data_IF_469787107038
#
_entry.id   IF_469787107038
#
_cell.length_a   1.000
_cell.length_b   1.000
_cell.length_c   1.000
_cell.angle_alpha   90.00
_cell.angle_beta   90.00
_cell.angle_gamma   90.00
#
_symmetry.space_group_name_H-M   'P 1'
#
loop_
_entity.id
_entity.type
_entity.pdbx_description
1 polymer ?
#
# COMPACT_ATOMS: atom_id res chain seq x y z
N UNK A 1 -16.25 -7.02 -5.84
CA UNK A 1 -15.96 -6.20 -6.12
C UNK A 1 -15.91 -4.76 -5.21
N UNK A 2 -17.09 -4.21 -4.88
CA UNK A 2 -16.80 -2.81 -3.86
C UNK A 2 -16.19 -3.51 -2.75
N UNK A 3 -16.29 -4.20 -1.45
CA UNK A 3 -15.97 -4.71 -0.46
C UNK A 3 -14.64 -4.86 -0.88
N UNK A 4 -13.78 -5.79 -1.68
CA UNK A 4 -12.60 -5.76 -1.73
C UNK A 4 -11.63 -4.22 -2.56
N UNK A 5 -12.79 -3.13 -3.14
CA UNK A 5 -11.84 -1.80 -3.24
C UNK A 5 -12.22 -1.32 -2.10
N UNK A 6 -13.20 -1.36 -1.38
CA UNK A 6 -13.00 -0.57 0.22
C UNK A 6 -12.28 -0.81 1.00
N UNK A 7 -11.75 -2.26 1.04
CA UNK A 7 -11.06 -2.62 2.44
C UNK A 7 -9.75 -1.94 2.38
N UNK A 8 -8.85 -1.56 1.86
CA UNK A 8 -7.49 -0.88 1.58
C UNK A 8 -7.89 0.15 2.30
N UNK A 9 -8.77 1.14 1.74
CA UNK A 9 -9.01 2.43 2.14
C UNK A 9 -9.63 3.00 3.50
N UNK A 10 -10.30 1.54 4.14
CA UNK A 10 -10.87 1.34 5.62
C UNK A 10 -9.45 1.24 6.53
N UNK A 11 -8.77 -0.09 5.84
CA UNK A 11 -7.32 -0.60 6.43
C UNK A 11 -6.23 0.77 6.69
N UNK A 12 -6.22 1.53 5.67
CA UNK A 12 -5.19 2.80 5.86
C UNK A 12 -5.92 3.37 6.74
N UNK A 13 -7.16 3.88 6.97
CA UNK A 13 -7.56 4.93 7.66
C UNK A 13 -7.37 4.49 9.51
N UNK A 14 -7.80 3.01 9.60
CA UNK A 14 -8.28 2.37 10.90
C UNK A 14 -6.31 2.40 11.06
N UNK A 15 -5.59 1.79 10.13
CA UNK A 15 -3.77 1.81 10.78
C UNK A 15 -3.97 3.27 10.66
N UNK A 16 -3.64 4.28 9.71
CA UNK A 16 -2.84 5.47 9.83
C UNK A 16 -2.99 6.40 11.44
N UNK A 17 -4.68 6.05 11.71
CA UNK A 17 -5.34 6.89 12.80
C UNK A 17 -4.59 6.34 14.08
N UNK A 18 -4.66 4.84 14.30
CA UNK A 18 -4.05 4.35 15.40
C UNK A 18 -2.29 4.67 15.53
N UNK A 19 -1.83 4.89 14.74
CA UNK A 19 -0.45 5.08 14.27
C UNK A 19 -0.06 6.66 14.93
N UNK A 20 -1.21 7.53 14.13
CA UNK A 20 -1.07 9.35 14.74
C UNK A 20 -1.21 9.05 16.48
N UNK A 21 -2.09 8.42 16.51
CA UNK A 21 -2.68 8.26 17.94
C UNK A 21 -1.32 7.98 19.08
N UNK A 22 -0.33 6.85 18.60
CA UNK A 22 0.73 6.53 19.04
C UNK A 22 1.66 7.45 19.51
N UNK A 23 1.66 8.13 17.77
CA UNK A 23 2.84 9.07 17.60
C UNK A 23 2.46 10.43 18.64
N UNK A 24 1.26 10.75 18.73
CA UNK A 24 1.28 11.69 19.69
C UNK A 24 0.84 11.03 20.75
N UNK A 25 1.08 10.62 21.20
CA UNK A 25 1.44 9.83 23.21
C UNK A 25 2.52 10.15 23.18
N UNK A 26 3.60 9.21 22.28
CA UNK A 26 5.22 9.52 22.64
C UNK A 26 5.30 11.01 22.58
N UNK A 27 4.88 12.02 21.89
CA UNK A 27 5.20 12.99 21.81
C UNK A 27 4.90 13.50 23.51
N UNK A 28 4.33 13.55 23.89
CA UNK A 28 3.89 14.01 25.42
C UNK A 28 5.06 13.23 26.12
N UNK A 29 5.64 12.56 26.22
CA UNK A 29 6.46 11.78 26.86
C UNK A 29 8.27 11.89 26.18
N UNK A 30 7.96 13.07 25.29
CA UNK A 30 9.04 13.10 24.46
C UNK A 30 9.86 12.55 24.13
N UNK A 31 9.24 11.65 23.55
CA UNK A 31 9.81 10.58 22.47
C UNK A 31 9.34 10.78 20.76
N UNK A 32 10.08 11.00 19.63
CA UNK A 32 9.69 11.08 18.55
C UNK A 32 9.57 9.74 17.71
N UNK A 33 8.87 9.26 17.54
CA UNK A 33 8.46 7.84 16.55
C UNK A 33 8.53 8.34 14.83
N UNK A 34 8.78 7.99 14.02
CA UNK A 34 9.01 8.00 12.70
C UNK A 34 7.39 7.72 12.13
N UNK A 35 7.30 8.81 10.74
CA UNK A 35 5.95 8.29 10.58
C UNK A 35 5.53 7.12 9.78
N UNK A 36 4.55 6.32 9.92
CA UNK A 36 4.28 4.62 8.91
C UNK A 36 4.09 5.07 7.45
N UNK A 37 2.91 5.83 7.36
CA UNK A 37 2.45 6.25 6.15
C UNK A 37 2.81 7.49 5.42
N UNK A 38 3.20 7.53 4.17
CA UNK A 38 3.28 8.24 2.81
C UNK A 38 2.18 8.67 1.60
N UNK A 39 1.00 8.40 2.21
CA UNK A 39 -0.02 8.40 1.03
C UNK A 39 0.40 7.71 -0.18
N UNK A 40 0.20 6.50 0.24
CA UNK A 40 0.45 4.86 -0.34
C UNK A 40 -0.26 4.86 -1.47
N UNK A 41 -1.18 5.48 -1.50
CA UNK A 41 -2.25 5.14 -3.15
C UNK A 41 -1.91 6.29 -4.31
N UNK A 42 -0.86 7.19 -3.83
CA UNK A 42 -0.54 8.04 -4.60
C UNK A 42 0.66 7.57 -5.19
N UNK A 43 1.07 5.80 -4.76
CA UNK A 43 2.63 5.55 -5.62
C UNK A 43 2.37 5.14 -7.27
N UNK A 44 3.25 5.84 -7.88
CA UNK A 44 3.08 5.40 -9.03
C UNK A 44 3.35 4.17 -9.64
N UNK A 45 3.33 3.09 -8.64
CA UNK A 45 3.94 1.83 -9.22
C UNK A 45 3.99 1.22 -7.60
N UNK A 46 3.98 -0.46 -7.76
CA UNK A 46 4.02 -1.02 -6.37
C UNK A 46 5.69 -1.26 -5.42
N UNK A 47 6.22 -0.93 -6.22
CA UNK A 47 7.61 -1.03 -5.35
C UNK A 47 7.32 0.39 -4.37
N UNK A 48 7.16 1.82 -5.16
CA UNK A 48 7.07 2.88 -4.53
C UNK A 48 5.67 2.90 -3.27
N UNK A 49 4.39 2.05 -4.12
CA UNK A 49 3.92 2.16 -2.84
C UNK A 49 3.81 1.45 -1.66
N UNK A 50 5.27 0.71 -1.52
CA UNK A 50 5.14 0.05 -0.19
C UNK A 50 6.55 0.57 0.36
N UNK A 51 7.02 1.76 -0.43
CA UNK A 51 7.81 2.53 0.24
C UNK A 51 7.20 3.98 0.85
N UNK A 52 5.99 3.73 0.81
CA UNK A 52 4.66 4.52 1.64
C UNK A 52 4.12 4.01 2.57
N UNK A 53 3.79 2.86 2.39
CA UNK A 53 2.89 2.02 3.22
C UNK A 53 3.84 1.03 4.31
N UNK A 54 3.61 1.55 5.81
CA UNK A 54 4.02 0.60 6.36
C UNK A 54 5.30 0.88 6.68
N UNK A 55 5.62 2.11 6.80
CA UNK A 55 6.97 2.03 6.13
C UNK A 55 8.14 2.11 7.55
N UNK A 56 7.60 1.76 8.70
CA UNK A 56 8.47 1.20 9.68
C UNK A 56 8.60 -0.04 9.57
N UNK A 57 7.52 -1.00 9.34
CA UNK A 57 7.88 -2.61 9.13
C UNK A 57 9.16 -2.43 7.57
N UNK A 58 8.74 -1.87 6.29
CA UNK A 58 9.48 -2.06 4.97
C UNK A 58 10.74 -1.77 5.40
N UNK A 59 11.08 -0.49 6.17
CA UNK A 59 12.53 -0.17 6.44
C UNK A 59 13.04 -1.40 6.97
N UNK A 60 13.00 -1.50 8.17
CA UNK A 60 13.37 -3.00 8.87
C UNK A 60 13.50 -4.07 8.26
N UNK A 61 12.66 -4.33 7.29
CA UNK A 61 12.71 -5.49 6.39
C UNK A 61 13.71 -5.48 5.46
N UNK A 62 13.87 -3.94 4.69
CA UNK A 62 14.68 -3.72 3.96
C UNK A 62 16.53 -3.87 4.43
N UNK A 63 16.73 -3.36 6.01
CA UNK A 63 17.87 -3.64 6.73
C UNK A 63 18.12 -4.66 7.10
N UNK A 64 17.25 -5.30 7.73
CA UNK A 64 17.59 -6.70 8.42
C UNK A 64 17.34 -7.94 7.44
N UNK A 65 16.86 -7.75 6.68
CA UNK A 65 16.73 -9.18 5.57
C UNK A 65 17.08 -8.99 4.33
N UNK A 66 16.67 -8.18 3.80
CA UNK A 66 16.59 -7.42 2.22
C UNK A 66 18.10 -7.31 1.71
N UNK A 67 18.77 -6.61 2.70
CA UNK A 67 19.61 -6.07 2.15
C UNK A 67 21.22 -7.13 2.59
N UNK A 68 20.80 -7.72 4.06
CA UNK A 68 22.22 -8.64 4.62
C UNK A 68 21.58 -10.27 2.94
N UNK A 69 20.57 -10.11 2.75
CA UNK A 69 20.67 -11.57 1.64
C UNK A 69 21.22 -10.89 0.57
N UNK A 70 20.68 -9.75 0.03
CA UNK A 70 21.36 -9.61 -1.58
C UNK A 70 22.81 -9.61 -1.22
N UNK A 71 23.71 -8.85 -0.25
CA UNK A 71 25.01 -8.38 0.35
C UNK A 71 25.42 -10.17 0.36
N UNK A 72 25.40 -11.23 0.96
CA UNK A 72 25.64 -12.50 1.31
C UNK A 72 25.40 -13.36 -0.27
N UNK A 73 24.68 -13.08 -1.04
CA UNK A 73 24.38 -14.05 -2.36
C UNK A 73 25.35 -13.15 -3.32
N UNK A 74 25.25 -11.74 -3.68
CA UNK A 74 26.63 -10.89 -4.42
C UNK A 74 27.62 -11.39 -4.14
N UNK A 75 28.29 -11.61 -2.85
CA UNK A 75 29.52 -11.92 -2.79
C UNK A 75 29.87 -13.57 -2.83
N UNK A 76 28.54 -14.67 -2.91
CA UNK A 76 28.26 -15.98 -3.36
C UNK A 76 28.87 -15.84 -5.15
N UNK A 77 28.12 -15.12 -5.73
CA UNK A 77 27.59 -14.80 -6.66
C UNK A 77 27.93 -13.21 -7.39
N UNK A 78 29.49 -13.07 -8.14
CA UNK A 78 29.69 -11.87 -7.93
C UNK A 78 29.19 -11.67 -9.88
N UNK A 79 28.75 -12.45 -10.36
CA UNK A 79 28.51 -11.86 -11.78
C UNK A 79 27.40 -10.84 -11.53
N UNK A 80 27.36 -10.14 -12.68
CA UNK A 80 26.97 -9.25 -12.93
C UNK A 80 25.23 -9.79 -13.19
N UNK A 81 25.41 -10.61 -14.51
CA UNK A 81 23.92 -10.93 -14.24
C UNK A 81 23.00 -11.93 -13.84
N UNK A 82 23.93 -11.96 -12.05
CA UNK A 82 23.19 -12.61 -11.56
C UNK A 82 22.52 -11.41 -10.37
N UNK A 83 22.71 -10.01 -10.67
CA UNK A 83 22.59 -9.09 -9.94
C UNK A 83 20.92 -8.69 -9.78
N UNK A 84 20.24 -9.42 -11.19
CA UNK A 84 18.61 -9.17 -11.41
C UNK A 84 17.98 -9.85 -10.44
N UNK A 85 18.22 -11.42 -11.07
CA UNK A 85 17.98 -12.71 -10.20
C UNK A 85 18.06 -12.57 -8.45
N UNK A 86 19.03 -12.05 -7.84
CA UNK A 86 18.99 -12.02 -6.71
C UNK A 86 18.64 -10.74 -5.82
N UNK A 87 18.01 -9.88 -6.68
CA UNK A 87 17.66 -8.64 -6.47
C UNK A 87 15.67 -9.09 -6.07
N UNK A 88 15.44 -10.05 -7.46
CA UNK A 88 13.94 -10.20 -7.51
C UNK A 88 13.74 -11.65 -6.26
N UNK A 89 14.77 -12.78 -6.15
CA UNK A 89 14.68 -13.43 -4.64
C UNK A 89 15.00 -13.02 -3.59
N UNK A 90 15.46 -11.79 -3.62
CA UNK A 90 15.39 -10.59 -2.05
C UNK A 90 14.15 -10.40 -1.88
N UNK A 91 13.56 -9.78 -2.70
CA UNK A 91 12.06 -9.36 -2.86
C UNK A 91 11.46 -10.20 -2.47
N UNK A 92 11.03 -11.08 -3.36
CA UNK A 92 10.30 -11.97 -3.30
C UNK A 92 10.18 -12.65 -1.56
N UNK A 93 11.13 -13.32 -1.09
CA UNK A 93 11.22 -13.56 0.61
C UNK A 93 11.53 -12.19 1.34
N UNK A 94 11.52 -11.53 0.95
CA UNK A 94 11.46 -10.46 2.11
C UNK A 94 9.70 -10.16 2.12
N UNK A 95 8.98 -10.24 1.23
CA UNK A 95 7.52 -9.97 0.63
C UNK A 95 6.99 -11.40 1.08
N UNK A 96 6.90 -12.85 1.43
CA UNK A 96 6.85 -13.24 1.59
C UNK A 96 7.24 -13.76 3.56
N UNK A 97 7.85 -13.16 3.75
CA UNK A 97 8.01 -13.18 5.10
C UNK A 97 7.04 -12.26 5.95
N UNK A 98 6.52 -11.16 4.96
CA UNK A 98 5.71 -10.05 5.56
C UNK A 98 4.40 -10.99 5.37
N UNK A 99 3.88 -11.79 4.64
CA UNK A 99 2.76 -12.49 4.55
C UNK A 99 2.61 -13.22 5.74
N UNK A 100 3.68 -14.48 5.61
CA UNK A 100 3.45 -15.01 7.30
C UNK A 100 3.76 -14.32 8.54
N UNK A 101 4.15 -13.16 8.64
CA UNK A 101 4.39 -12.56 9.74
C UNK A 101 2.95 -12.31 10.10
N UNK A 102 2.20 -12.22 9.06
CA UNK A 102 0.76 -11.60 9.68
C UNK A 102 -0.07 -12.54 10.16
N UNK A 103 0.35 -13.89 9.89
CA UNK A 103 -0.69 -15.08 10.60
C UNK A 103 0.35 -16.20 10.30
N UNK A 104 -0.27 -17.64 10.96
CA UNK A 104 0.37 -18.86 10.28
C UNK A 104 -0.69 -19.80 9.76
N UNK A 105 -1.96 -19.64 8.95
CA UNK A 105 -2.89 -20.25 8.36
C UNK A 105 -2.06 -19.75 6.48
N UNK A 106 -2.46 -20.72 5.98
CA UNK A 106 -1.82 -21.35 4.79
C UNK A 106 -2.60 -19.92 3.86
N UNK A 107 -3.28 -19.23 4.10
CA UNK A 107 -4.37 -17.74 3.67
C UNK A 107 -2.98 -16.64 3.55
N UNK A 108 -2.50 -16.86 5.09
CA UNK A 108 -1.11 -15.96 4.97
C UNK A 108 0.04 -16.18 4.10
N UNK A 109 0.53 -17.28 3.89
CA UNK A 109 1.22 -17.54 2.88
C UNK A 109 0.82 -17.16 1.72
N UNK A 110 -0.33 -17.20 1.41
CA UNK A 110 -0.92 -17.42 0.08
C UNK A 110 -0.43 -15.59 -0.10
N UNK A 111 -0.99 -14.99 0.47
CA UNK A 111 -0.96 -13.44 0.86
C UNK A 111 0.94 -13.48 0.65
N UNK A 112 1.47 -13.63 1.48
CA UNK A 112 2.73 -13.32 0.84
C UNK A 112 3.76 -13.53 -0.58
N UNK A 113 2.72 -14.63 -0.73
CA UNK A 113 3.31 -15.20 -2.15
C UNK A 113 2.59 -14.08 -3.15
N UNK A 114 1.38 -13.57 -2.63
CA UNK A 114 0.84 -12.52 -3.78
C UNK A 114 1.87 -11.30 -3.78
N UNK A 115 1.96 -10.86 -2.30
CA UNK A 115 2.78 -9.49 -2.51
C UNK A 115 4.47 -9.82 -3.02
N UNK A 116 5.02 -10.81 -2.84
CA UNK A 116 6.59 -10.70 -3.39
C UNK A 116 6.33 -11.23 -5.03
N UNK A 117 5.12 -11.98 -5.64
CA UNK A 117 4.87 -11.76 -7.15
C UNK A 117 4.45 -10.43 -7.77
N UNK A 118 4.23 -9.38 -6.70
CA UNK A 118 3.56 -8.35 -7.31
C UNK A 118 4.93 -7.17 -7.44
N UNK A 119 5.77 -7.52 -6.22
CA UNK A 119 6.86 -6.70 -6.36
C UNK A 119 8.20 -7.13 -7.36
N UNK A 120 8.55 -8.28 -7.67
CA UNK A 120 8.83 -9.17 -8.49
C UNK A 120 8.15 -8.87 -9.93
N UNK A 121 7.68 -9.30 -10.39
CA UNK A 121 6.89 -8.58 -11.47
C UNK A 121 7.08 -6.97 -11.66
N UNK A 122 6.54 -6.09 -10.54
CA UNK A 122 7.11 -4.83 -10.94
C UNK A 122 8.33 -4.68 -11.41
N UNK A 123 9.28 -5.27 -10.57
CA UNK A 123 10.70 -5.18 -10.70
C UNK A 123 10.93 -4.99 -11.86
N UNK A 124 11.02 -6.47 -12.81
CA UNK A 124 11.07 -7.28 -13.81
C UNK A 124 10.73 -6.16 -15.17
N UNK A 125 9.63 -5.96 -14.79
CA UNK A 125 8.99 -4.53 -15.79
C UNK A 125 9.44 -3.42 -16.25
N UNK A 126 10.16 -3.14 -14.90
CA UNK A 126 10.87 -1.62 -14.70
C UNK A 126 11.92 -1.82 -15.29
N UNK A 127 12.74 -3.07 -15.39
CA UNK A 127 14.18 -3.70 -15.81
C UNK A 127 13.88 -3.61 -17.60
N UNK A 128 13.12 -4.31 -17.64
CA UNK A 128 12.69 -5.12 -19.79
C UNK A 128 12.77 -3.42 -20.06
N UNK A 129 11.68 -2.39 -19.51
CA UNK A 129 11.47 -1.23 -20.42
C UNK A 129 12.32 0.01 -20.00
N UNK A 130 13.02 -0.37 -18.88
CA UNK A 130 14.42 0.30 -19.24
C UNK A 130 15.66 -0.12 -20.15
N UNK A 131 15.55 -1.19 -20.01
CA UNK A 131 16.55 -1.89 -21.53
C UNK A 131 16.06 -1.68 -23.10
N UNK A 132 14.92 -1.86 -23.11
CA UNK A 132 14.09 -1.56 -24.57
C UNK A 132 14.05 -0.56 -24.62
N UNK A 133 14.00 0.51 -23.85
CA UNK A 133 13.20 2.13 -24.26
C UNK A 133 14.33 3.03 -23.36
N UNK A 134 15.73 2.61 -22.84
CA UNK A 134 16.54 2.98 -22.02
C UNK A 134 16.13 4.21 -20.88
N UNK A 135 17.13 4.83 -20.09
CA UNK A 135 16.63 5.49 -19.20
C UNK A 135 15.61 6.51 -19.25
N UNK A 136 16.01 7.29 -20.38
CA UNK A 136 15.50 8.80 -21.09
C UNK A 136 14.19 8.39 -20.90
N UNK A 137 13.83 7.11 -22.01
CA UNK A 137 12.49 6.94 -22.76
C UNK A 137 11.75 6.62 -21.62
N UNK A 138 12.04 5.08 -20.96
CA UNK A 138 11.52 5.26 -19.44
C UNK A 138 10.71 5.73 -18.69
N UNK A 139 11.27 7.17 -18.60
CA UNK A 139 11.33 8.41 -17.68
C UNK A 139 10.47 9.22 -18.24
N UNK A 140 10.42 9.13 -19.93
CA UNK A 140 9.54 9.85 -20.44
C UNK A 140 8.03 8.77 -20.34
N UNK A 141 8.02 8.29 -20.45
CA UNK A 141 6.87 6.93 -20.47
C UNK A 141 6.45 7.04 -19.29
N UNK A 142 6.77 7.31 -18.04
CA UNK A 142 6.85 7.20 -16.58
C UNK A 142 5.82 8.65 -15.93
N UNK A 143 6.38 9.47 -16.81
CA UNK A 143 5.98 10.57 -16.45
C UNK A 143 4.37 11.33 -17.30
N UNK A 144 3.96 10.42 -18.00
CA UNK A 144 2.67 10.30 -18.80
C UNK A 144 1.41 10.41 -17.65
N UNK A 145 0.67 11.32 -17.61
CA UNK A 145 -0.53 11.21 -16.75
C UNK A 145 -1.30 9.94 -17.07
N UNK A 146 -1.74 9.33 -18.49
CA UNK A 146 -2.21 8.46 -18.26
C UNK A 146 -1.59 6.62 -18.13
N UNK A 147 -0.31 7.03 -18.36
CA UNK A 147 0.62 6.33 -17.79
C UNK A 147 0.24 5.60 -16.49
N UNK A 148 0.59 7.14 -15.94
CA UNK A 148 0.50 6.86 -14.08
C UNK A 148 -0.75 6.65 -13.48
N UNK A 149 -1.85 7.40 -13.92
CA UNK A 149 -2.96 6.67 -13.67
C UNK A 149 -2.59 4.76 -13.66
N UNK A 150 -2.97 4.72 -14.67
CA UNK A 150 -2.90 3.63 -14.73
C UNK A 150 -2.27 2.29 -14.04
N UNK A 151 -0.98 2.46 -13.89
CA UNK A 151 0.35 2.09 -12.78
C UNK A 151 -0.56 2.30 -11.50
N UNK A 152 -0.94 3.32 -10.98
CA UNK A 152 -1.29 3.65 -9.55
C UNK A 152 -2.45 3.17 -9.60
N UNK A 153 -3.59 2.59 -10.35
CA UNK A 153 -4.81 1.94 -10.45
C UNK A 153 -4.52 0.09 -10.67
N UNK A 154 -3.34 0.08 -11.24
CA UNK A 154 -3.00 -1.48 -10.86
C UNK A 154 -2.56 -1.79 -9.64
N UNK A 155 -1.42 -0.66 -9.03
CA UNK A 155 -1.08 -1.30 -7.96
C UNK A 155 -2.10 -1.63 -6.61
N UNK A 156 -3.41 -0.35 -6.71
CA UNK A 156 -4.18 -0.07 -5.85
C UNK A 156 -4.98 -1.54 -5.71
N UNK A 157 -5.34 -1.99 -6.86
CA UNK A 157 -5.95 -3.26 -7.47
C UNK A 157 -5.59 -4.61 -7.01
N UNK A 158 -4.01 -4.75 -7.52
CA UNK A 158 -3.10 -5.77 -6.85
C UNK A 158 -3.24 -5.91 -5.38
N UNK A 159 -2.85 -4.25 -4.67
CA UNK A 159 -2.92 -4.60 -2.75
C UNK A 159 -4.36 -4.88 -2.56
N UNK A 160 -5.44 -4.38 -3.10
CA UNK A 160 -7.07 -4.91 -2.92
C UNK A 160 -7.37 -6.16 -2.75
N UNK A 161 -6.63 -6.81 -3.89
CA UNK A 161 -7.29 -8.22 -3.93
C UNK A 161 -6.29 -9.22 -3.09
N UNK A 162 -4.94 -8.72 -2.68
CA UNK A 162 -3.97 -9.88 -1.63
C UNK A 162 -4.73 -9.08 -0.32
N UNK A 163 -5.34 -8.41 0.05
CA UNK A 163 -6.13 -8.13 1.16
C UNK A 163 -6.50 -9.00 1.28
N UNK A 164 -7.97 -9.62 0.45
CA UNK A 164 -9.13 -10.24 0.60
C UNK A 164 -8.49 -11.44 1.44
N UNK A 165 -7.01 -11.84 1.74
CA UNK A 165 -6.86 -13.18 2.47
C UNK A 165 -6.56 -12.43 3.97
N UNK A 166 -6.99 -11.52 4.21
CA UNK A 166 -7.40 -11.22 5.62
C UNK A 166 -8.27 -11.13 6.59
N UNK A 167 -9.41 -11.20 5.48
CA UNK A 167 -11.09 -11.19 6.06
C UNK A 167 -11.83 -12.39 5.28
N UNK A 168 -11.14 -13.10 4.63
CA UNK A 168 -11.72 -14.32 3.88
C UNK A 168 -11.08 -16.01 4.21
N UNK A 169 -11.62 -16.52 5.26
CA UNK A 169 -10.69 -17.94 5.20
C UNK A 169 -10.57 -18.49 4.37
N UNK A 170 -9.72 -19.82 4.33
CA UNK A 170 -9.08 -20.64 3.12
C UNK A 170 -10.46 -21.41 2.70
N UNK A 171 -11.55 -21.82 3.73
CA UNK A 171 -12.71 -23.10 2.69
C UNK A 171 -13.44 -21.62 2.21
N UNK A 172 -13.74 -20.64 2.56
CA UNK A 172 -14.29 -19.25 1.84
C UNK A 172 -13.60 -18.95 0.77
N UNK A 173 -12.59 -18.64 0.48
CA UNK A 173 -11.88 -18.21 -0.68
C UNK A 173 -11.99 -19.23 -1.84
N UNK A 174 -11.83 -20.74 -1.27
CA UNK A 174 -12.48 -21.65 -2.35
C UNK A 174 -14.13 -21.82 -2.72
N UNK A 175 -14.65 -21.34 -2.06
CA UNK A 175 -16.15 -21.01 -2.16
C UNK A 175 -15.86 -19.93 -3.22
N UNK A 176 -15.56 -18.90 -2.86
CA UNK A 176 -15.75 -17.46 -3.60
C UNK A 176 -14.67 -18.01 -5.38
N UNK A 177 -13.99 -18.54 -4.94
CA UNK A 177 -13.35 -19.07 -6.44
C UNK A 177 -14.03 -19.55 -7.16
N UNK A 178 -15.02 -21.00 -6.35
CA UNK A 178 -15.81 -22.11 -7.26
C UNK A 178 -17.37 -21.40 -7.81
N UNK A 179 -17.70 -19.98 -6.81
CA UNK A 179 -18.66 -20.16 -7.51
C UNK A 179 -18.44 -18.71 -8.44
N UNK A 180 -17.47 -17.74 -8.45
CA UNK A 180 -17.21 -16.73 -9.49
C UNK A 180 -16.68 -17.27 -10.49
N UNK A 181 -15.91 -18.72 -10.58
CA UNK A 181 -15.07 -19.54 -11.82
C UNK A 181 -13.57 -18.44 -12.17
N UNK A 182 -12.95 -18.36 -13.12
CA UNK A 182 -12.20 -18.13 -13.73
C UNK A 182 -12.42 -16.65 -13.92
N UNK A 183 -13.18 -16.15 -14.93
CA UNK A 183 -14.07 -15.82 -15.68
C UNK A 183 -14.36 -14.68 -14.80
N UNK A 184 -15.28 -14.82 -13.98
CA UNK A 184 -15.76 -13.64 -12.77
C UNK A 184 -14.82 -12.95 -11.86
N UNK A 185 -13.78 -14.00 -11.90
CA UNK A 185 -12.57 -13.23 -10.53
C UNK A 185 -11.80 -12.15 -11.69
N UNK A 186 -11.56 -12.86 -13.08
CA UNK A 186 -11.03 -11.98 -13.64
C UNK A 186 -11.53 -10.87 -14.13
N UNK A 187 -13.41 -11.29 -14.18
CA UNK A 187 -13.72 -9.69 -14.94
C UNK A 187 -13.94 -8.86 -13.38
N UNK A 188 -14.13 -9.48 -12.27
CA UNK A 188 -13.89 -8.67 -11.10
C UNK A 188 -12.83 -7.61 -10.85
N UNK A 189 -11.41 -8.33 -11.31
CA UNK A 189 -10.43 -7.71 -11.11
C UNK A 189 -10.24 -6.55 -12.37
N UNK A 190 -10.95 -6.84 -13.03
CA UNK A 190 -10.72 -5.60 -14.43
C UNK A 190 -12.10 -4.44 -13.79
N UNK A 191 -13.10 -5.03 -13.53
CA UNK A 191 -13.68 -4.15 -12.85
C UNK A 191 -13.37 -3.08 -11.75
N UNK A 192 -12.80 -3.54 -11.00
CA UNK A 192 -12.21 -3.00 -10.02
C UNK A 192 -10.88 -2.10 -10.53
N UNK A 193 -9.76 -2.63 -11.27
CA UNK A 193 -9.23 -1.73 -11.93
C UNK A 193 -9.61 -0.31 -12.55
N UNK A 194 -10.53 -0.54 -13.21
CA UNK A 194 -11.36 0.22 -13.98
C UNK A 194 -12.12 1.41 -13.32
N UNK A 195 -12.68 0.72 -12.29
CA UNK A 195 -12.98 2.12 -11.06
C UNK A 195 -11.90 2.48 -10.49
N UNK A 196 -11.21 2.01 -9.77
CA UNK A 196 -9.75 2.90 -9.23
C UNK A 196 -9.17 3.49 -10.09
N UNK A 197 -9.01 3.64 -11.22
CA UNK A 197 -7.68 4.33 -11.97
C UNK A 197 -8.50 5.54 -12.13
N UNK A 198 -9.59 5.96 -12.70
CA UNK A 198 -9.96 7.66 -12.71
C UNK A 198 -10.83 7.98 -11.13
N UNK A 199 -10.89 6.52 -10.10
CA UNK A 199 -11.40 7.44 -9.19
C UNK A 199 -10.20 7.87 -8.72
N UNK A 200 -8.88 7.03 -8.23
CA UNK A 200 -7.65 7.82 -7.82
C UNK A 200 -6.76 8.90 -8.37
N UNK A 201 -7.21 9.18 -9.56
CA UNK A 201 -6.49 10.26 -10.53
C UNK A 201 -7.38 10.96 -10.37
N UNK A 202 -8.58 11.29 -10.35
CA UNK A 202 -10.01 12.34 -9.68
C UNK A 202 -9.28 12.84 -8.09
N UNK A 203 -9.09 11.96 -7.60
CA UNK A 203 -8.20 12.41 -6.04
C UNK A 203 -6.82 13.25 -5.92
N UNK A 204 -6.45 12.97 -6.69
CA UNK A 204 -4.63 13.33 -6.99
C UNK A 204 -4.63 14.89 -7.93
N UNK A 205 -5.89 15.01 -8.92
CA UNK A 205 -5.88 16.10 -9.87
C UNK A 205 -7.26 16.97 -8.35
N UNK A 206 -7.75 16.84 -7.62
CA UNK A 206 -8.67 17.91 -6.49
C UNK A 206 -7.32 17.82 -5.66
N UNK A 207 -6.84 16.93 -5.00
CA UNK A 207 -5.30 17.57 -4.17
C UNK A 207 -4.54 18.39 -4.63
N UNK A 208 -4.26 18.30 -6.56
CA UNK A 208 -3.05 19.39 -6.65
C UNK A 208 -4.00 20.42 -6.78
N UNK A 209 -5.01 20.83 -7.36
CA UNK A 209 -5.86 21.96 -7.37
C UNK A 209 -5.90 22.51 -5.76
N UNK A 210 -6.20 21.99 -4.97
CA UNK A 210 -6.98 22.29 -3.45
C UNK A 210 -4.98 22.92 -3.02
N UNK A 211 -4.19 22.64 -3.25
CA UNK A 211 -2.76 22.70 -3.30
C UNK A 211 -2.09 24.31 -3.90
N UNK A 212 -2.63 24.09 -4.80
CA UNK A 212 -2.51 25.13 -6.09
C UNK A 212 -3.10 26.40 -5.36
N UNK A 213 -4.31 26.29 -5.39
CA UNK A 213 -5.24 27.43 -4.33
C UNK A 213 -4.33 27.25 -3.15
N UNK A 214 -4.58 26.62 -2.43
CA UNK A 214 -3.34 27.09 -1.14
C UNK A 214 -2.19 28.14 -1.10
N UNK A 215 -1.52 27.58 -2.16
CA UNK A 215 -0.23 28.46 -2.85
C UNK A 215 -0.60 29.86 -3.11
N UNK A 216 -1.88 30.27 -3.78
CA UNK A 216 -2.32 31.57 -4.27
C UNK A 216 -2.47 32.34 -2.83
N UNK A 217 -3.45 31.59 -1.90
CA UNK A 217 -4.37 32.19 -1.08
C UNK A 217 -4.14 32.37 0.51
N UNK A 218 -2.49 31.83 0.58
CA UNK A 218 -2.17 31.92 2.30
C UNK A 218 -1.79 33.26 2.79
N UNK A 219 -3.33 34.00 3.29
CA UNK A 219 -2.74 34.64 4.79
C UNK A 219 -3.23 33.25 6.15
N UNK A 220 -1.64 32.97 6.63
CA UNK A 220 -0.82 32.56 7.60
C UNK A 220 -2.29 31.71 8.81
N UNK A 221 -3.28 33.27 8.27
CA UNK A 221 -4.16 33.12 10.07
C UNK A 221 -5.03 31.96 9.58
N UNK A 222 -6.00 32.13 8.25
CA UNK A 222 -6.45 31.16 7.98
C UNK A 222 -6.66 29.86 7.31
N UNK A 223 -5.30 29.43 7.73
CA UNK A 223 -4.69 28.09 7.30
C UNK A 223 -4.65 27.35 8.66
N UNK A 224 -4.60 28.27 9.88
CA UNK A 224 -4.43 28.00 11.49
C UNK A 224 -6.01 27.30 11.09
N UNK A 225 -6.61 28.56 11.78
CA UNK A 225 -8.12 28.00 12.07
C UNK A 225 -8.92 26.98 11.42
N UNK A 226 -8.46 26.76 9.98
CA UNK A 226 -9.06 25.71 8.91
C UNK A 226 -8.90 24.55 9.78
N UNK A 227 -7.16 24.37 10.26
CA UNK A 227 -7.07 22.97 10.47
C UNK A 227 -7.45 22.77 11.50
N UNK A 228 -7.79 24.14 12.58
CA UNK A 228 -8.69 23.86 13.61
C UNK A 228 -9.92 23.12 14.15
N UNK A 229 -10.72 23.92 12.88
CA UNK A 229 -11.96 23.67 12.69
C UNK A 229 -11.87 22.04 12.40
N UNK A 230 -10.89 21.81 11.70
CA UNK A 230 -11.34 20.37 10.64
C UNK A 230 -10.88 19.25 11.76
N UNK A 231 -9.51 19.42 12.74
CA UNK A 231 -9.16 18.76 14.02
C UNK A 231 -10.36 18.83 14.41
N UNK A 232 -10.98 19.42 15.03
CA UNK A 232 -11.98 19.35 16.02
C UNK A 232 -13.46 19.10 15.53
N UNK A 233 -13.60 19.34 14.18
CA UNK A 233 -14.51 18.38 13.52
C UNK A 233 -14.44 16.92 13.40
N UNK A 234 -13.46 16.46 12.93
CA UNK A 234 -12.83 15.27 13.27
C UNK A 234 -12.88 14.48 14.64
N UNK A 235 -12.68 14.98 15.80
CA UNK A 235 -12.61 14.72 17.18
C UNK A 235 -13.97 14.60 17.64
N UNK A 236 -14.63 15.37 17.47
CA UNK A 236 -16.61 14.80 17.30
C UNK A 236 -17.03 13.62 16.79
N UNK A 237 -16.48 13.75 15.17
CA UNK A 237 -17.03 12.69 14.82
C UNK A 237 -16.77 11.26 15.09
N UNK A 238 -15.25 10.81 15.66
CA UNK A 238 -14.44 10.15 15.87
C UNK A 238 -15.54 9.41 17.30
N UNK A 239 -15.65 10.79 18.27
CA UNK A 239 -16.24 10.61 19.12
C UNK A 239 -18.16 10.07 19.11
N UNK A 240 -18.38 10.66 18.57
CA UNK A 240 -19.97 10.23 17.96
C UNK A 240 -20.05 8.93 17.52
N UNK A 241 -18.75 8.50 16.51
CA UNK A 241 -19.01 6.94 15.93
C UNK A 241 -18.78 6.17 17.15
N UNK A 242 -17.53 6.38 18.39
CA UNK A 242 -17.20 5.30 18.95
C UNK A 242 -18.42 5.24 20.07
N UNK A 243 -19.67 6.69 20.32
CA UNK A 243 -20.20 6.47 21.28
C UNK A 243 -21.78 6.11 20.86
N UNK A 244 -21.79 5.75 19.31
CA UNK A 244 -23.23 5.31 18.75
C UNK A 244 -22.90 4.00 17.83
N UNK A 245 -21.76 3.64 18.47
CA UNK A 245 -21.27 1.83 17.62
C UNK A 245 -21.00 0.99 18.50
N UNK A 246 -22.58 0.46 18.71
CA UNK A 246 -22.99 -0.70 19.93
C UNK A 246 -22.16 -1.76 19.65
N UNK A 247 -21.06 -2.06 18.63
CA UNK A 247 -20.63 -3.04 18.33
C UNK A 247 -18.98 -2.95 19.20
N UNK A 248 -19.06 -4.18 19.79
CA UNK A 248 -17.66 -4.21 20.01
C UNK A 248 -16.63 -3.89 19.11
N UNK A 249 -15.42 -3.16 18.97
CA UNK A 249 -14.42 -3.29 18.13
C UNK A 249 -14.50 -4.55 17.50
N UNK A 250 -14.46 -4.53 15.88
CA UNK A 250 -14.30 -5.50 15.52
C UNK A 250 -12.61 -6.32 16.07
N UNK A 251 -12.42 -7.31 16.14
CA UNK A 251 -11.21 -7.95 16.40
C UNK A 251 -10.09 -7.70 15.35
N UNK A 252 -9.70 -6.17 15.88
CA UNK A 252 -8.74 -5.47 15.01
C UNK A 252 -7.67 -6.41 14.59
N UNK A 253 -6.89 -6.53 13.39
CA UNK A 253 -6.03 -7.25 12.62
C UNK A 253 -4.65 -7.68 14.23
N UNK A 254 -4.66 -6.44 15.07
CA UNK A 254 -3.55 -7.09 16.38
C UNK A 254 -4.09 -7.83 17.25
N UNK A 255 -5.03 -8.66 17.31
CA UNK A 255 -5.34 -10.03 17.78
C UNK A 255 -4.33 -11.00 17.49
N UNK A 256 -3.34 -10.54 16.69
CA UNK A 256 -2.54 -11.77 15.91
C UNK A 256 -0.76 -11.43 16.47
N UNK A 257 -0.51 -10.77 17.52
CA UNK A 257 0.73 -10.44 18.51
C UNK A 257 0.12 -10.62 19.45
#
# INVERSE_FOLDING_TARGET
TIAVGTYPVYLFFNFSGYVDIVIGVARFVGLELPENFNRPFSAPNFIDFWARWHMTLSNWLKDYVYAPFVKAMMRRFPQQEMDLPIGLLAFFLTFFLIGIWHGSTLIFAVYGLMLGAGVSVNKTFQTVMTRRLGRKGYRSLSERPAYRALCRGMSFTWFAVSLVCFWVGGDEARQLLATLGVSGTLAGIAALLALATPVLEAIERLRAGLLAIRAHGESVVHGHVARTVFATAMVFTCLAVALLSETAAPDIVYKAF
#
